data_IF_504212613489
#
_entry.id   IF_504212613489
#
_cell.length_a   1.000
_cell.length_b   1.000
_cell.length_c   1.000
_cell.angle_alpha   90.00
_cell.angle_beta   90.00
_cell.angle_gamma   90.00
#
_symmetry.space_group_name_H-M   'P 1'
#
loop_
_entity.id
_entity.type
_entity.pdbx_description
1 polymer ?
#
# COMPACT_ATOMS: atom_id res chain seq x y z
N UNK A 1 23.99 -15.88 41.24
CA UNK A 1 23.99 -14.03 41.02
C UNK A 1 25.05 -14.17 39.57
N UNK A 2 26.12 -15.17 39.01
CA UNK A 2 26.31 -14.83 37.43
C UNK A 2 25.26 -15.34 36.95
N UNK A 3 24.47 -16.56 37.13
CA UNK A 3 23.36 -17.10 36.12
C UNK A 3 22.41 -15.81 35.76
N UNK A 4 21.87 -15.25 37.07
CA UNK A 4 20.65 -14.55 36.76
C UNK A 4 21.28 -13.48 36.17
N UNK A 5 22.36 -12.87 36.18
CA UNK A 5 22.97 -11.73 35.60
C UNK A 5 23.22 -11.98 33.65
N UNK A 6 24.04 -13.09 33.60
CA UNK A 6 23.16 -13.50 32.12
C UNK A 6 22.33 -13.98 31.40
N UNK A 7 21.45 -14.27 32.29
CA UNK A 7 19.98 -14.58 31.75
C UNK A 7 19.43 -13.01 31.68
N UNK A 8 19.36 -11.69 32.44
CA UNK A 8 19.06 -10.66 32.03
C UNK A 8 19.65 -9.98 30.99
N UNK A 9 20.78 -10.02 30.79
CA UNK A 9 22.15 -9.26 29.91
C UNK A 9 21.06 -9.78 28.42
N UNK A 10 21.31 -11.05 27.98
CA UNK A 10 20.47 -11.88 27.02
C UNK A 10 19.51 -11.30 26.49
N UNK A 11 18.48 -11.50 28.19
CA UNK A 11 17.16 -10.82 27.86
C UNK A 11 16.98 -9.34 27.47
N UNK A 12 18.05 -7.85 27.66
CA UNK A 12 17.65 -7.01 27.48
C UNK A 12 18.40 -6.89 26.02
N UNK A 13 19.63 -7.90 25.28
CA UNK A 13 20.08 -7.65 24.27
C UNK A 13 19.25 -8.10 23.18
N UNK A 14 18.26 -9.38 23.35
CA UNK A 14 17.21 -9.99 22.45
C UNK A 14 15.94 -9.02 22.49
N UNK A 15 15.48 -7.97 23.34
CA UNK A 15 14.36 -6.80 23.27
C UNK A 15 15.19 -5.77 22.51
N UNK A 16 16.05 -5.46 22.63
CA UNK A 16 16.59 -3.95 22.17
C UNK A 16 17.04 -4.85 20.53
N UNK A 17 17.18 -6.03 20.04
CA UNK A 17 16.94 -6.25 18.84
C UNK A 17 15.57 -6.29 17.95
N UNK A 18 14.94 -7.12 18.33
CA UNK A 18 13.58 -6.89 18.58
C UNK A 18 12.83 -5.55 18.26
N UNK A 19 12.75 -4.78 19.41
CA UNK A 19 12.83 -3.45 19.63
C UNK A 19 13.14 -2.52 17.91
N UNK A 20 14.23 -2.60 17.72
CA UNK A 20 15.43 -2.05 16.09
C UNK A 20 14.59 -2.94 15.07
N UNK A 21 14.27 -3.96 15.00
CA UNK A 21 13.68 -4.67 13.98
C UNK A 21 12.22 -4.23 13.56
N UNK A 22 11.24 -3.63 14.33
CA UNK A 22 10.32 -3.15 14.33
C UNK A 22 10.42 -1.88 14.05
N UNK A 23 11.06 -0.73 14.55
CA UNK A 23 11.21 0.46 14.77
C UNK A 23 11.81 0.83 13.06
N UNK A 24 12.27 -0.55 12.12
CA UNK A 24 13.23 -0.25 10.98
C UNK A 24 12.08 -0.88 10.31
N UNK A 25 10.95 -1.38 10.52
CA UNK A 25 9.99 -1.90 9.52
C UNK A 25 9.23 -0.53 9.56
N UNK A 26 8.49 0.13 10.80
CA UNK A 26 7.06 1.22 10.59
C UNK A 26 8.13 2.29 9.85
N UNK A 27 9.88 2.64 10.06
CA UNK A 27 10.31 3.98 9.51
C UNK A 27 10.21 3.54 7.93
N UNK A 28 10.80 2.17 7.46
CA UNK A 28 10.58 1.65 6.15
C UNK A 28 9.14 1.89 5.40
N UNK A 29 8.13 0.74 5.96
CA UNK A 29 7.03 0.74 5.18
C UNK A 29 6.18 2.66 5.39
N UNK A 30 6.50 3.30 6.38
CA UNK A 30 6.12 4.64 6.58
C UNK A 30 6.64 5.69 5.35
N UNK A 31 7.75 5.57 5.14
CA UNK A 31 9.18 5.96 3.91
C UNK A 31 7.97 6.33 2.54
N UNK A 32 7.16 4.41 2.46
CA UNK A 32 7.25 3.91 1.50
C UNK A 32 6.16 4.83 0.71
N UNK A 33 5.29 4.60 1.86
CA UNK A 33 4.04 5.42 1.78
C UNK A 33 3.51 6.63 1.50
N UNK A 34 4.53 7.16 2.41
CA UNK A 34 5.17 8.91 1.73
C UNK A 34 5.63 8.67 0.55
N UNK A 35 6.30 7.89 -0.21
CA UNK A 35 6.07 8.24 -1.44
C UNK A 35 5.11 7.87 -2.56
N UNK A 36 4.22 6.71 -1.96
CA UNK A 36 3.44 6.86 -2.90
C UNK A 36 2.32 7.97 -2.76
N UNK A 37 2.12 8.64 -1.45
CA UNK A 37 1.30 9.98 -1.64
C UNK A 37 1.74 10.94 -2.05
N UNK A 38 3.13 11.35 -2.26
CA UNK A 38 3.42 12.05 -2.98
C UNK A 38 3.74 12.13 -4.59
N UNK A 39 3.58 10.73 -4.45
CA UNK A 39 3.72 10.13 -6.48
C UNK A 39 1.35 10.96 -6.65
N UNK A 40 0.91 9.79 -5.90
CA UNK A 40 -0.43 10.27 -6.26
C UNK A 40 -0.69 11.80 -6.75
N UNK A 41 -0.46 12.74 -5.42
CA UNK A 41 -0.18 14.45 -5.74
C UNK A 41 0.15 14.84 -7.10
N UNK A 42 1.42 14.21 -7.32
CA UNK A 42 2.33 14.33 -8.98
C UNK A 42 1.21 14.22 -9.58
N UNK A 43 0.61 13.14 -9.82
CA UNK A 43 -0.11 12.56 -11.28
C UNK A 43 -1.57 13.33 -10.93
N UNK A 44 -1.90 13.34 -10.07
CA UNK A 44 -3.22 14.35 -10.25
C UNK A 44 -2.68 15.86 -10.75
N UNK A 45 -1.96 16.41 -10.47
CA UNK A 45 -1.60 17.61 -11.12
C UNK A 45 -1.19 17.48 -12.27
N UNK A 46 -0.99 16.41 -13.12
CA UNK A 46 -0.44 16.35 -14.42
C UNK A 46 -1.53 17.12 -15.22
N UNK A 47 -0.76 17.83 -16.21
CA UNK A 47 -1.44 18.46 -17.38
C UNK A 47 -0.51 18.38 -18.86
N UNK A 48 -1.45 18.67 -19.92
CA UNK A 48 -0.56 18.61 -20.99
C UNK A 48 0.89 19.15 -21.29
N UNK A 49 1.08 19.86 -20.88
CA UNK A 49 2.28 20.80 -20.57
C UNK A 49 3.18 19.53 -19.96
N UNK A 50 3.27 19.32 -18.95
CA UNK A 50 3.43 18.09 -18.15
C UNK A 50 3.85 16.60 -18.51
N UNK A 51 3.55 16.97 -19.64
CA UNK A 51 3.23 15.55 -19.89
C UNK A 51 4.39 14.63 -20.39
N UNK A 52 5.74 15.57 -20.27
CA UNK A 52 7.11 14.43 -20.64
C UNK A 52 7.64 14.00 -18.77
N UNK A 53 7.17 14.45 -17.90
CA UNK A 53 7.45 14.03 -17.19
C UNK A 53 6.99 12.99 -16.62
N UNK A 54 5.62 12.34 -17.17
CA UNK A 54 4.88 11.21 -17.40
C UNK A 54 5.75 9.75 -17.40
N UNK A 55 6.89 9.56 -18.05
CA UNK A 55 7.57 8.69 -17.85
C UNK A 55 8.59 8.67 -16.49
N UNK A 56 8.92 9.21 -16.51
CA UNK A 56 9.96 9.57 -15.00
C UNK A 56 8.80 9.26 -13.66
N UNK A 57 7.78 9.25 -13.77
CA UNK A 57 6.38 9.23 -13.02
C UNK A 57 6.36 7.62 -12.69
N UNK A 58 6.32 7.18 -14.00
CA UNK A 58 5.94 5.94 -13.98
C UNK A 58 6.70 4.94 -14.07
N UNK A 59 8.65 5.11 -14.04
CA UNK A 59 9.74 4.63 -14.00
C UNK A 59 9.45 4.67 -11.58
N UNK A 60 9.38 5.79 -11.72
CA UNK A 60 9.10 5.64 -9.98
C UNK A 60 8.11 4.96 -9.38
N UNK A 61 6.78 4.88 -9.97
CA UNK A 61 5.45 4.11 -9.81
C UNK A 61 5.89 2.88 -9.49
N UNK A 62 7.06 2.16 -10.65
CA UNK A 62 7.21 0.70 -10.61
C UNK A 62 8.60 0.63 -10.03
N UNK A 63 9.33 1.19 -9.17
CA UNK A 63 9.88 1.32 -8.87
C UNK A 63 9.75 1.23 -6.97
N UNK A 64 9.13 1.99 -6.73
CA UNK A 64 8.53 1.97 -5.16
C UNK A 64 7.23 0.52 -5.19
N UNK A 65 7.27 0.40 -6.56
CA UNK A 65 6.06 -1.21 -6.45
C UNK A 65 6.98 -2.07 -6.08
N UNK A 66 8.20 -2.11 -6.98
CA UNK A 66 9.33 -3.49 -6.18
C UNK A 66 9.94 -2.96 -4.41
N UNK A 67 10.19 -2.13 -4.55
CA UNK A 67 10.63 -1.75 -3.10
C UNK A 67 9.49 -2.15 -1.88
N UNK A 68 8.10 -2.08 -2.47
CA UNK A 68 7.38 -2.53 -1.76
C UNK A 68 6.94 -4.17 -1.76
N UNK A 69 7.26 -4.71 -2.79
CA UNK A 69 7.36 -5.95 -2.69
C UNK A 69 8.55 -7.17 -1.58
N UNK A 70 9.67 -6.21 -1.94
CA UNK A 70 11.40 -6.27 -1.68
C UNK A 70 10.88 -6.37 0.03
N UNK A 71 10.61 -5.45 0.40
CA UNK A 71 10.20 -4.89 2.23
C UNK A 71 9.04 -6.10 2.30
N UNK A 72 7.95 -6.11 1.97
CA UNK A 72 6.93 -7.43 1.99
C UNK A 72 7.84 -8.93 2.79
N UNK A 73 8.60 -9.09 1.25
CA UNK A 73 9.49 -10.26 1.16
C UNK A 73 10.50 -10.37 2.50
N UNK A 74 11.52 -9.65 2.76
CA UNK A 74 11.93 -9.10 3.77
C UNK A 74 11.34 -9.47 5.05
N UNK A 75 10.07 -8.51 5.33
CA UNK A 75 9.82 -8.56 6.72
C UNK A 75 8.96 -9.55 6.81
N UNK A 76 8.46 -10.72 5.66
CA UNK A 76 7.05 -12.08 6.07
C UNK A 76 7.62 -12.64 6.82
N UNK A 77 8.49 -13.01 7.28
CA UNK A 77 9.32 -13.93 7.84
C UNK A 77 9.26 -13.04 9.70
N UNK A 78 9.93 -12.03 10.11
CA UNK A 78 9.86 -11.55 11.15
C UNK A 78 8.45 -10.83 11.61
N UNK A 79 7.35 -10.61 10.62
CA UNK A 79 6.08 -10.16 11.09
C UNK A 79 5.64 -11.18 11.31
N UNK A 80 5.56 -12.18 10.73
CA UNK A 80 4.96 -13.93 11.46
C UNK A 80 5.20 -14.10 12.34
N UNK A 81 6.61 -14.32 12.71
CA UNK A 81 7.04 -14.58 14.21
C UNK A 81 6.56 -13.67 15.14
N UNK A 82 6.02 -11.99 15.23
CA UNK A 82 6.33 -11.19 15.69
C UNK A 82 4.32 -11.43 15.90
N UNK A 83 3.82 -11.79 14.86
CA UNK A 83 2.29 -12.40 15.39
C UNK A 83 2.45 -13.32 16.42
N UNK A 84 2.90 -14.34 15.86
CA UNK A 84 2.65 -15.48 16.81
C UNK A 84 2.95 -15.30 17.76
N UNK A 85 4.51 -14.98 18.12
CA UNK A 85 4.71 -14.76 19.86
C UNK A 85 4.16 -13.94 20.46
N UNK A 86 3.58 -12.77 20.12
CA UNK A 86 2.40 -11.88 20.45
C UNK A 86 1.45 -12.46 20.79
N UNK A 87 0.84 -13.17 19.88
CA UNK A 87 -0.30 -14.14 20.33
C UNK A 87 -0.09 -15.37 21.23
N UNK A 88 1.21 -15.67 21.65
CA UNK A 88 0.72 -16.62 22.74
C UNK A 88 1.48 -15.78 24.02
N UNK A 89 2.20 -14.76 23.89
CA UNK A 89 1.91 -13.78 24.79
C UNK A 89 0.78 -13.24 25.43
N UNK A 90 0.05 -12.44 24.59
CA UNK A 90 -1.43 -12.59 24.66
C UNK A 90 -2.15 -13.53 25.76
N UNK A 91 -2.26 -15.11 25.39
CA UNK A 91 -2.63 -16.45 26.03
C UNK A 91 -1.44 -16.64 27.48
N UNK A 92 -0.91 -16.15 27.23
CA UNK A 92 -0.12 -16.63 28.60
C UNK A 92 -0.42 -15.43 29.89
N UNK A 93 -0.08 -14.10 29.29
CA UNK A 93 -1.22 -12.90 30.35
C UNK A 93 -1.99 -13.04 30.69
N UNK A 94 -3.48 -13.51 29.80
CA UNK A 94 -4.51 -13.82 29.76
C UNK A 94 -4.83 -14.88 30.89
N UNK A 95 -4.22 -15.62 30.88
CA UNK A 95 -4.05 -16.74 31.99
C UNK A 95 -3.52 -16.38 33.27
N UNK A 96 -2.61 -15.66 33.17
CA UNK A 96 -1.51 -14.75 34.36
C UNK A 96 -2.93 -13.88 34.76
N UNK A 97 -3.69 -13.51 34.30
CA UNK A 97 -5.33 -12.19 34.93
C UNK A 97 -6.12 -13.02 35.66
N UNK A 98 -5.95 -14.68 35.04
CA UNK A 98 -7.01 -14.90 35.68
C UNK A 98 -6.36 -15.95 37.12
N UNK A 99 -5.27 -16.00 37.10
CA UNK A 99 -4.97 -17.11 38.41
C UNK A 99 -3.94 -15.80 39.46
N UNK A 100 -3.36 -14.45 38.72
CA UNK A 100 -2.78 -13.74 39.64
C UNK A 100 -3.61 -13.07 40.74
N UNK A 101 -2.87 -12.15 41.29
CA UNK A 101 -2.96 -11.31 42.42
C UNK A 101 -3.65 -10.45 42.03
N UNK A 102 -4.56 -9.69 43.06
CA UNK A 102 -5.21 -8.54 42.60
C UNK A 102 -3.89 -7.28 42.08
N UNK A 103 -2.94 -7.53 43.24
CA UNK A 103 -1.53 -6.37 42.86
C UNK A 103 -0.82 -6.51 41.96
N UNK A 104 -0.72 -7.48 40.87
CA UNK A 104 -0.52 -7.72 39.77
C UNK A 104 -1.12 -7.43 38.42
N UNK A 105 -2.22 -7.41 38.31
CA UNK A 105 -2.95 -7.18 37.64
C UNK A 105 -2.61 -5.55 36.87
N UNK A 106 -2.54 -4.36 37.27
CA UNK A 106 -2.72 -3.53 36.39
C UNK A 106 -1.24 -3.97 35.91
N UNK A 107 0.16 -4.48 36.35
CA UNK A 107 1.50 -4.35 35.40
C UNK A 107 0.79 -4.95 34.36
N UNK A 108 0.55 -6.26 34.30
CA UNK A 108 -0.28 -7.40 33.23
C UNK A 108 -1.07 -6.56 32.16
N UNK A 109 -1.75 -6.23 32.45
CA UNK A 109 -2.49 -5.57 31.71
C UNK A 109 -2.03 -4.18 30.73
N UNK A 110 -1.45 -3.61 31.42
CA UNK A 110 -0.51 -2.43 30.34
C UNK A 110 0.49 -3.69 29.91
N UNK A 111 1.03 -4.34 29.83
CA UNK A 111 2.28 -5.19 29.36
C UNK A 111 1.37 -5.73 28.28
N UNK A 112 0.27 -6.33 28.37
CA UNK A 112 -0.93 -6.78 27.64
C UNK A 112 -1.36 -5.40 26.41
N UNK A 113 -1.50 -4.71 26.90
CA UNK A 113 -2.28 -3.67 25.95
C UNK A 113 -0.75 -3.19 25.12
N UNK A 114 0.28 -3.37 25.66
CA UNK A 114 1.70 -2.50 24.84
C UNK A 114 1.85 -3.78 23.63
N UNK A 115 1.53 -5.51 23.93
CA UNK A 115 2.00 -6.16 22.56
C UNK A 115 0.68 -5.92 21.74
N UNK A 116 -0.46 -5.81 22.53
CA UNK A 116 -1.64 -5.53 21.33
C UNK A 116 -1.64 -4.43 20.44
N UNK A 117 -0.97 -3.13 21.10
CA UNK A 117 -0.73 -2.25 20.26
C UNK A 117 -0.29 -2.53 19.10
N UNK A 118 1.16 -3.08 19.43
CA UNK A 118 2.64 -3.11 18.57
C UNK A 118 1.80 -4.35 17.38
N UNK A 119 0.86 -5.13 17.43
CA UNK A 119 0.26 -5.97 16.37
C UNK A 119 -0.39 -5.23 15.73
N UNK A 120 -1.51 -4.29 16.44
CA UNK A 120 -2.20 -3.56 15.16
C UNK A 120 -1.36 -2.49 14.44
N UNK A 121 -0.49 -1.71 15.16
CA UNK A 121 0.33 -0.94 14.59
C UNK A 121 0.71 -1.54 13.24
N UNK A 122 1.19 -2.98 13.49
CA UNK A 122 2.06 -3.59 12.13
C UNK A 122 0.74 -4.15 10.66
N UNK A 123 -0.79 -4.03 11.40
CA UNK A 123 -1.88 -4.29 11.15
C UNK A 123 -2.43 -3.10 10.03
N UNK A 124 -1.96 -1.75 10.91
CA UNK A 124 -3.01 -1.01 10.08
C UNK A 124 -1.58 0.18 9.38
N UNK A 125 -0.25 -0.30 9.42
CA UNK A 125 0.86 0.42 8.55
C UNK A 125 0.67 -0.70 7.26
N UNK A 126 0.51 -1.81 7.53
CA UNK A 126 0.38 -2.63 6.06
C UNK A 126 -0.83 -2.51 5.26
N UNK A 127 -2.16 -2.09 6.06
CA UNK A 127 -3.20 -1.61 5.58
C UNK A 127 -2.84 -0.80 5.24
N UNK A 128 -2.58 0.68 5.19
CA UNK A 128 -2.13 1.94 4.80
C UNK A 128 -1.14 1.70 3.38
N UNK A 129 -0.17 1.01 3.56
CA UNK A 129 0.65 0.74 2.53
C UNK A 129 -0.53 0.34 1.06
N UNK A 130 -1.39 -0.78 1.14
CA UNK A 130 -2.08 -1.22 0.14
C UNK A 130 -2.60 0.01 0.07
N UNK A 131 -3.38 0.33 0.95
CA UNK A 131 -4.27 1.52 0.54
C UNK A 131 -3.33 2.83 -0.68
N UNK A 132 -2.62 3.25 0.28
CA UNK A 132 -1.66 4.53 -0.69
C UNK A 132 -1.79 3.82 -1.67
N UNK A 133 -1.12 2.75 -1.91
CA UNK A 133 -0.67 1.97 -3.56
C UNK A 133 -1.67 2.22 -4.37
N UNK A 134 -2.74 1.96 -3.60
CA UNK A 134 -4.10 1.64 -4.63
C UNK A 134 -4.33 3.29 -4.80
N UNK A 135 -4.35 4.38 -4.28
CA UNK A 135 -5.01 5.36 -4.31
C UNK A 135 -4.62 6.11 -5.46
N UNK A 136 -2.94 5.84 -5.85
CA UNK A 136 -2.50 6.48 -7.44
C UNK A 136 -2.65 5.86 -8.30
N UNK A 137 -3.95 4.90 -8.08
CA UNK A 137 -4.81 4.39 -9.95
C UNK A 137 -6.35 5.47 -9.76
N UNK A 138 -6.27 6.04 -8.45
CA UNK A 138 -7.82 6.71 -8.08
C UNK A 138 -7.04 8.27 -9.00
N UNK A 139 -5.63 8.88 -8.33
CA UNK A 139 -4.83 9.92 -9.12
C UNK A 139 -4.79 10.37 -10.00
N UNK A 140 -4.41 8.96 -10.82
CA UNK A 140 -4.74 8.63 -11.84
C UNK A 140 -5.71 8.59 -13.06
N UNK A 141 -6.52 8.12 -12.47
CA UNK A 141 -8.42 8.55 -12.83
C UNK A 141 -8.63 9.76 -13.14
N UNK A 142 -8.51 10.49 -12.15
CA UNK A 142 -8.99 11.87 -11.90
C UNK A 142 -8.21 12.84 -12.43
N UNK A 143 -7.00 12.60 -12.96
CA UNK A 143 -6.39 13.43 -14.22
C UNK A 143 -6.81 14.05 -15.08
N UNK A 144 -6.37 14.71 -15.95
CA UNK A 144 -7.13 15.24 -17.77
C UNK A 144 -6.08 14.62 -18.49
N UNK A 145 -5.91 12.99 -18.44
CA UNK A 145 -5.77 12.01 -19.30
C UNK A 145 -6.56 12.16 -20.78
N UNK A 146 -7.65 12.85 -21.27
CA UNK A 146 -8.37 12.36 -21.82
C UNK A 146 -7.67 13.89 -22.44
N UNK A 147 -7.29 15.11 -22.28
CA UNK A 147 -6.40 15.95 -23.02
C UNK A 147 -4.92 15.55 -23.62
N UNK A 148 -4.75 14.41 -23.23
CA UNK A 148 -3.22 13.93 -23.33
C UNK A 148 -2.64 13.39 -24.82
N UNK A 149 -1.02 13.04 -25.26
CA UNK A 149 -1.14 12.82 -26.25
C UNK A 149 -1.70 10.89 -26.38
N UNK A 150 -1.60 10.42 -27.20
CA UNK A 150 -2.26 8.99 -27.44
C UNK A 150 -1.00 7.97 -26.72
N UNK A 151 0.17 8.16 -26.53
CA UNK A 151 1.45 7.39 -25.84
C UNK A 151 1.01 7.75 -24.23
N UNK A 152 0.81 9.01 -23.86
CA UNK A 152 0.33 9.29 -22.73
C UNK A 152 -0.89 8.36 -21.82
N UNK A 153 -1.47 8.71 -22.73
CA UNK A 153 -3.26 8.01 -22.25
C UNK A 153 -2.84 6.27 -22.24
N UNK A 154 -2.09 5.80 -22.68
CA UNK A 154 -1.82 4.35 -22.76
C UNK A 154 -0.76 4.22 -21.64
N UNK A 155 -0.04 4.88 -21.13
CA UNK A 155 0.41 4.56 -19.96
C UNK A 155 -0.26 5.02 -18.85
N UNK A 156 -0.75 6.06 -18.50
CA UNK A 156 -1.83 6.30 -17.37
C UNK A 156 -2.98 4.92 -17.59
N UNK A 157 -3.50 4.31 -18.25
CA UNK A 157 -4.39 3.32 -18.69
C UNK A 157 -3.23 2.35 -18.37
N UNK A 158 -2.03 1.99 -18.34
CA UNK A 158 -1.47 0.66 -17.60
C UNK A 158 -1.37 1.16 -16.13
N UNK A 159 -1.11 1.97 -15.71
CA UNK A 159 -0.91 2.23 -14.23
C UNK A 159 -2.42 2.39 -13.55
N UNK A 160 -3.74 2.33 -14.21
CA UNK A 160 -4.69 2.05 -13.97
C UNK A 160 -4.95 0.70 -13.72
N UNK A 161 -4.34 -0.31 -14.55
CA UNK A 161 -5.14 -1.56 -15.13
C UNK A 161 -4.28 -1.90 -13.40
N UNK A 162 -2.87 -1.74 -13.36
CA UNK A 162 -1.79 -2.20 -12.78
C UNK A 162 -2.14 -2.10 -11.02
N UNK A 163 -2.85 -0.98 -10.71
CA UNK A 163 -3.63 -0.71 -9.36
C UNK A 163 -5.13 -1.01 -8.99
N UNK A 164 -5.69 -2.29 -10.20
CA UNK A 164 -6.91 -2.43 -10.39
C UNK A 164 -8.44 -1.99 -10.37
N UNK A 165 -8.25 -0.50 -10.12
CA UNK A 165 -9.34 0.03 -10.63
C UNK A 165 -10.04 -0.21 -11.65
N UNK A 166 -9.77 -0.68 -12.76
CA UNK A 166 -10.27 -0.91 -13.77
C UNK A 166 -11.75 -1.95 -13.85
N UNK A 167 -11.65 -2.74 -12.86
CA UNK A 167 -12.47 -3.62 -12.79
C UNK A 167 -13.35 -3.22 -11.78
N UNK A 168 -14.24 -2.05 -11.07
CA UNK A 168 -14.66 -1.41 -10.16
C UNK A 168 -15.83 -0.55 -11.27
N UNK A 169 -15.22 0.16 -12.15
CA UNK A 169 -16.32 1.06 -12.94
C UNK A 169 -16.09 1.26 -14.06
N UNK A 170 -15.56 0.24 -14.73
CA UNK A 170 -16.19 0.60 -16.48
C UNK A 170 -16.32 -0.97 -16.64
N UNK A 171 -17.16 -1.21 -17.31
CA UNK A 171 -18.49 -2.52 -17.63
C UNK A 171 -17.31 -2.15 -18.93
N UNK A 172 -16.34 -3.82 -18.76
CA UNK A 172 -15.52 -3.59 -20.35
C UNK A 172 -16.39 -3.62 -21.86
N UNK A 173 -17.78 -3.36 -21.21
CA UNK A 173 -18.63 -3.22 -23.06
C UNK A 173 -18.52 -1.66 -23.89
N UNK A 174 -17.87 -0.80 -22.07
CA UNK A 174 -17.96 0.39 -23.07
C UNK A 174 -16.63 0.92 -23.45
N UNK A 175 -15.26 0.37 -23.29
CA UNK A 175 -13.81 0.37 -23.48
C UNK A 175 -13.88 -0.07 -24.98
N UNK A 176 -14.70 -1.13 -25.57
CA UNK A 176 -15.45 -1.13 -26.54
C UNK A 176 -16.16 -0.28 -27.92
N UNK A 177 -16.64 0.76 -27.30
CA UNK A 177 -17.92 1.59 -27.84
C UNK A 177 -16.63 3.30 -28.13
N UNK A 178 -15.61 3.44 -27.23
CA UNK A 178 -14.56 4.27 -26.75
C UNK A 178 -13.68 4.20 -27.70
N UNK A 179 -13.26 2.92 -28.06
CA UNK A 179 -11.51 2.82 -28.79
C UNK A 179 -11.79 2.27 -30.21
N UNK A 180 -12.89 2.39 -31.04
CA UNK A 180 -13.40 2.99 -32.45
C UNK A 180 -12.10 3.82 -33.00
N UNK A 181 -10.99 2.78 -33.55
CA UNK A 181 -10.45 4.03 -34.33
C UNK A 181 -10.78 5.03 -35.22
N UNK A 182 -10.51 5.92 -35.36
CA UNK A 182 -11.45 7.15 -36.54
C UNK A 182 -10.61 6.75 -37.88
N UNK A 183 -11.14 5.73 -38.54
CA UNK A 183 -10.88 5.46 -39.86
C UNK A 183 -10.74 6.89 -40.93
N UNK A 184 -8.82 6.94 -40.91
CA UNK A 184 -9.36 8.24 -42.17
C UNK A 184 -9.64 7.43 -43.43
N UNK A 185 -10.86 7.18 -43.88
CA UNK A 185 -11.44 6.83 -45.20
C UNK A 185 -12.62 6.29 -45.32
N UNK A 186 -13.46 6.92 -45.51
CA UNK A 186 -14.55 6.69 -46.22
C UNK A 186 -15.27 7.92 -46.28
N UNK A 187 -15.23 9.03 -47.29
CA UNK A 187 -16.16 9.63 -47.66
C UNK A 187 -16.99 9.15 -48.85
N UNK A 188 -18.29 9.54 -48.87
CA UNK A 188 -19.56 9.62 -49.82
C UNK A 188 -20.15 8.08 -49.42
N UNK A 189 -22.00 8.58 -48.75
CA UNK A 189 -23.00 8.37 -49.86
C UNK A 189 -23.88 9.18 -49.25
N UNK A 190 -24.45 10.42 -50.12
CA UNK A 190 -25.34 11.07 -50.09
C UNK A 190 -26.31 9.87 -50.50
N UNK A 191 -27.52 10.10 -50.53
CA UNK A 191 -28.91 10.10 -50.58
C UNK A 191 -30.04 10.35 -50.03
N UNK A 192 -30.59 11.13 -50.50
CA UNK A 192 -31.69 11.87 -49.96
C UNK A 192 -33.37 11.06 -49.85
N UNK A 193 -34.19 11.26 -49.42
CA UNK A 193 -35.62 11.43 -49.11
C UNK A 193 -36.48 11.42 -47.93
N UNK A 194 -37.68 11.93 -47.37
CA UNK A 194 -38.33 12.93 -48.03
C UNK A 194 -39.13 13.52 -46.80
N UNK A 195 -39.48 14.68 -46.58
CA UNK A 195 -40.60 15.01 -45.79
C UNK A 195 -41.71 16.23 -46.42
N UNK A 196 -42.33 15.26 -46.71
CA UNK A 196 -43.61 16.13 -47.53
C UNK A 196 -45.14 15.17 -48.02
#
# INVERSE_FOLDING_TARGET
>A
MQIVMSVTIVGFICLLYITTVDALYYIMTSRVCCHFAILSDEIQALDENTTHRLRDIVKRHQYLLELSQNLEEIFRGPNFFNVLIGSLEICALGFSLTIGEWEQIPGVVLFLSSVFVQILMISVFGENLIRESTEIGEAAFRCKWYNMDKKSKNTILLIMIRAGYVCHYVPLNAYALYYKPKDPGRRSRIEPQETN
#
